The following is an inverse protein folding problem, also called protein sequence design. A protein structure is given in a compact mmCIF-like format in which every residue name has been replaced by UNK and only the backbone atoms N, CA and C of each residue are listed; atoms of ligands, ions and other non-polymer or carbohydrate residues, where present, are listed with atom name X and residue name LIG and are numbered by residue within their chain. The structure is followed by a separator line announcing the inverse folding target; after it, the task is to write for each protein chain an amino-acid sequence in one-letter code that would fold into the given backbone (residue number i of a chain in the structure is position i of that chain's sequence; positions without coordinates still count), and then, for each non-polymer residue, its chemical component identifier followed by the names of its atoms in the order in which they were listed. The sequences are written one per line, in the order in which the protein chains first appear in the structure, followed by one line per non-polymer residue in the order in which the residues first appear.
data_IF_890971211354
#
_entry.id   IF_890971211354
#
_cell.length_a   1.000
_cell.length_b   1.000
_cell.length_c   1.000
_cell.angle_alpha   90.00
_cell.angle_beta   90.00
_cell.angle_gamma   90.00
#
_symmetry.space_group_name_H-M   'P 1'
#
loop_
_entity.id
_entity.type
_entity.pdbx_description
1 polymer ?
#
# COMPACT_ATOMS: atom_id res chain seq x y z
N UNK A 1 -28.12 -28.62 -48.13
CA UNK A 1 -28.09 -27.45 -47.18
C UNK A 1 -28.21 -28.68 -46.12
N UNK A 2 -27.02 -28.13 -45.39
CA UNK A 2 -26.98 -28.71 -43.75
C UNK A 2 -25.99 -28.19 -43.13
N UNK A 3 -27.21 -27.23 -42.09
CA UNK A 3 -26.38 -26.41 -40.98
C UNK A 3 -25.59 -27.44 -40.16
N UNK A 4 -24.39 -27.10 -39.99
CA UNK A 4 -23.74 -27.77 -38.57
C UNK A 4 -23.48 -26.66 -37.77
N UNK A 5 -23.90 -26.45 -36.78
CA UNK A 5 -23.63 -25.45 -35.13
C UNK A 5 -22.75 -26.91 -34.68
N UNK A 6 -22.34 -25.43 -33.99
CA UNK A 6 -21.53 -25.81 -32.26
C UNK A 6 -20.03 -26.58 -32.39
N UNK A 7 -18.61 -25.65 -31.70
CA UNK A 7 -18.76 -24.95 -30.95
C UNK A 7 -17.50 -24.33 -31.13
N UNK A 8 -17.73 -22.85 -30.42
CA UNK A 8 -16.07 -22.70 -30.17
C UNK A 8 -16.35 -22.74 -28.50
N UNK A 9 -15.09 -23.58 -28.42
CA UNK A 9 -14.60 -23.45 -26.77
C UNK A 9 -14.26 -21.95 -26.86
N UNK A 10 -15.40 -21.17 -25.93
CA UNK A 10 -14.94 -19.79 -24.71
C UNK A 10 -14.10 -20.64 -23.65
N UNK A 11 -12.49 -21.10 -23.84
CA UNK A 11 -11.86 -21.09 -22.78
C UNK A 11 -11.07 -19.52 -22.94
N UNK A 12 -11.93 -19.10 -21.99
CA UNK A 12 -11.76 -18.05 -21.30
C UNK A 12 -10.94 -18.56 -20.31
N UNK A 13 -8.95 -17.88 -20.90
CA UNK A 13 -8.46 -18.39 -19.64
C UNK A 13 -8.38 -17.48 -19.00
N UNK A 14 -8.78 -17.30 -17.92
CA UNK A 14 -9.07 -16.78 -16.47
C UNK A 14 -7.11 -16.89 -16.45
N UNK A 15 -6.57 -16.09 -17.07
CA UNK A 15 -4.92 -15.67 -16.29
C UNK A 15 -5.34 -15.69 -14.87
N UNK A 16 -4.69 -16.49 -13.96
CA UNK A 16 -4.79 -16.74 -12.92
C UNK A 16 -4.19 -15.55 -12.37
N UNK A 17 -4.33 -14.46 -12.07
CA UNK A 17 -3.97 -13.36 -11.65
C UNK A 17 -3.07 -13.56 -10.73
N UNK A 18 -1.78 -12.66 -10.76
CA UNK A 18 -0.70 -13.43 -9.78
C UNK A 18 -0.61 -12.32 -8.34
N UNK A 19 -2.34 -12.18 -8.11
CA UNK A 19 -2.72 -11.30 -7.06
C UNK A 19 -2.82 -12.56 -5.62
N UNK A 20 -2.16 -13.63 -5.70
CA UNK A 20 -1.33 -14.19 -4.24
C UNK A 20 0.07 -14.13 -3.72
N UNK A 21 0.85 -13.46 -4.54
CA UNK A 21 1.92 -13.05 -4.24
C UNK A 21 1.52 -12.46 -2.24
N UNK A 22 2.32 -12.68 -1.42
CA UNK A 22 2.16 -12.07 0.03
C UNK A 22 1.76 -10.77 -0.47
N UNK A 23 0.81 -10.54 -0.04
CA UNK A 23 0.46 -8.53 -0.05
C UNK A 23 1.51 -8.37 1.49
N UNK A 24 1.35 -6.94 1.00
CA UNK A 24 2.15 -6.06 1.87
C UNK A 24 1.10 -6.23 3.49
N UNK A 25 2.35 -6.02 4.59
CA UNK A 25 1.38 -6.35 6.00
C UNK A 25 0.77 -5.07 6.24
N UNK A 26 1.07 -3.71 5.93
CA UNK A 26 0.46 -2.53 6.17
C UNK A 26 -1.32 -2.85 5.75
N UNK A 27 -1.26 -3.59 4.37
CA UNK A 27 -3.13 -3.97 4.35
C UNK A 27 -3.62 -4.44 5.14
N UNK A 28 -2.73 -5.17 6.37
CA UNK A 28 -3.40 -5.78 7.49
C UNK A 28 -3.08 -4.84 8.40
N UNK A 29 -3.31 -4.07 8.81
CA UNK A 29 -2.95 -2.84 9.91
C UNK A 29 -3.61 -2.49 10.55
N UNK A 30 -3.71 -3.06 11.72
CA UNK A 30 -4.83 -2.71 12.81
C UNK A 30 -4.98 -1.10 13.80
N UNK A 31 -5.90 -0.75 14.26
CA UNK A 31 -6.18 0.06 14.80
C UNK A 31 -5.32 -0.24 16.27
N UNK A 32 -5.23 1.28 16.81
CA UNK A 32 -4.49 1.18 18.07
C UNK A 32 -5.68 1.55 19.29
N UNK A 33 -5.18 0.98 20.68
CA UNK A 33 -5.88 1.53 21.65
C UNK A 33 -5.57 2.82 22.17
N UNK A 34 -5.98 3.80 22.85
CA UNK A 34 -5.57 5.09 23.32
C UNK A 34 -5.11 4.68 24.53
N UNK A 35 -3.76 5.16 24.74
CA UNK A 35 -3.33 4.84 26.34
C UNK A 35 -4.22 5.56 27.35
N UNK A 36 -4.60 5.15 28.58
CA UNK A 36 -5.38 5.48 29.57
C UNK A 36 -4.78 7.19 30.48
N UNK A 37 -3.56 6.82 30.47
CA UNK A 37 -3.01 8.21 30.51
C UNK A 37 -2.18 9.36 29.87
N UNK A 38 -2.42 8.80 28.45
CA UNK A 38 -2.18 9.49 27.49
C UNK A 38 -2.80 10.90 27.36
N UNK A 39 -1.49 12.08 26.86
CA UNK A 39 -1.85 13.55 27.27
C UNK A 39 -3.03 13.67 25.83
N UNK A 40 -3.28 14.52 25.67
CA UNK A 40 -4.29 15.26 25.02
C UNK A 40 -3.56 15.26 23.33
N UNK A 41 -2.34 15.65 23.37
CA UNK A 41 -1.12 15.60 21.44
C UNK A 41 -1.47 13.58 21.43
N UNK A 42 -0.97 13.56 22.35
CA UNK A 42 -1.02 11.65 21.85
C UNK A 42 -1.94 11.24 21.65
N UNK A 43 -3.35 11.75 22.17
CA UNK A 43 -4.61 11.30 22.03
C UNK A 43 -4.92 11.58 20.78
N UNK A 44 -4.61 12.57 19.94
CA UNK A 44 -4.84 13.39 18.44
C UNK A 44 -3.75 12.24 17.80
N UNK A 45 -2.66 12.28 17.97
CA UNK A 45 -1.66 11.53 16.94
C UNK A 45 -2.31 10.04 17.43
N UNK A 46 -2.71 9.35 18.24
CA UNK A 46 -3.35 7.89 17.86
C UNK A 46 -4.89 8.04 17.23
N UNK A 47 -5.74 8.59 17.29
CA UNK A 47 -7.02 8.97 16.42
C UNK A 47 -6.52 9.24 15.07
N UNK A 48 -5.39 9.61 14.69
CA UNK A 48 -5.36 10.73 13.34
C UNK A 48 -4.51 9.07 13.03
N UNK A 49 -3.54 8.34 13.69
CA UNK A 49 -3.08 6.65 13.01
C UNK A 49 -4.17 5.97 12.62
N UNK A 50 -5.58 5.95 13.80
CA UNK A 50 -6.36 5.39 13.53
C UNK A 50 -7.63 5.72 12.17
N UNK A 51 -7.78 6.53 12.15
CA UNK A 51 -8.51 7.45 11.10
C UNK A 51 -7.59 7.07 9.76
N UNK A 52 -6.93 7.19 9.54
CA UNK A 52 -5.80 6.92 8.38
C UNK A 52 -6.14 5.01 8.26
N UNK A 53 -5.76 4.57 9.21
CA UNK A 53 -5.91 3.08 8.86
C UNK A 53 -6.90 2.17 8.26
N UNK A 54 -8.25 3.41 9.39
CA UNK A 54 -9.52 2.77 8.77
C UNK A 54 -10.18 3.43 7.36
N UNK A 55 -9.68 4.40 6.90
CA UNK A 55 -9.36 5.14 5.64
C UNK A 55 -8.65 3.83 4.39
N UNK A 56 -7.36 3.58 4.98
CA UNK A 56 -6.99 2.49 4.21
C UNK A 56 -7.68 0.62 3.99
N UNK A 57 -8.24 0.50 5.29
CA UNK A 57 -9.16 -0.84 4.90
C UNK A 57 -10.28 -0.25 4.19
N UNK A 58 -11.22 0.58 4.21
CA UNK A 58 -11.76 0.64 3.54
C UNK A 58 -11.18 0.86 1.49
N UNK A 59 -10.20 1.85 1.32
CA UNK A 59 -9.81 1.55 0.09
C UNK A 59 -9.18 -0.08 -0.47
N UNK A 60 -8.72 -0.53 0.53
CA UNK A 60 -8.64 -1.87 0.36
C UNK A 60 -9.59 -2.62 0.00
N UNK A 61 -10.84 -2.85 0.88
CA UNK A 61 -12.00 -3.71 0.40
C UNK A 61 -12.73 -2.82 -0.93
N UNK A 62 -12.68 -1.30 -1.64
CA UNK A 62 -13.08 -0.87 -2.44
C UNK A 62 -12.19 -2.08 -3.72
N UNK A 63 -10.67 -2.00 -3.60
CA UNK A 63 -9.92 -2.41 -4.62
C UNK A 63 -9.78 -4.15 -4.71
N UNK A 64 -10.45 -4.73 -3.71
CA UNK A 64 -10.88 -5.99 -3.60
C UNK A 64 -11.98 -6.14 -4.60
N UNK A 65 -13.10 -5.68 -4.12
CA UNK A 65 -14.32 -5.64 -5.30
C UNK A 65 -13.63 -5.01 -5.90
N UNK A 66 -12.77 -4.52 -7.16
CA UNK A 66 -12.70 -3.82 -8.55
C UNK A 66 -13.46 -2.49 -8.40
N UNK A 67 -13.37 -1.78 -7.29
CA UNK A 67 -14.13 -0.56 -7.33
C UNK A 67 -13.38 0.28 -7.79
N UNK A 68 -12.18 0.08 -6.74
CA UNK A 68 -10.85 1.44 -7.39
C UNK A 68 -10.16 0.43 -8.05
N UNK A 69 -9.05 1.54 -8.18
CA UNK A 69 -7.33 0.83 -8.93
C UNK A 69 -6.43 0.97 -7.53
N UNK A 70 -5.49 0.41 -7.68
CA UNK A 70 -4.57 -0.15 -7.03
C UNK A 70 -3.59 1.16 -6.82
N UNK A 71 -3.74 2.02 -7.14
CA UNK A 71 -3.13 3.50 -7.24
C UNK A 71 -3.86 4.31 -5.96
N UNK A 72 -5.34 4.19 -5.99
CA UNK A 72 -6.31 4.43 -5.23
C UNK A 72 -6.05 4.30 -3.70
N UNK A 73 -4.90 3.10 -3.64
CA UNK A 73 -4.84 2.85 -1.98
C UNK A 73 -3.11 3.64 -1.69
N UNK A 74 -2.58 4.46 -2.45
CA UNK A 74 -1.64 5.34 -2.11
C UNK A 74 -2.01 6.45 -1.15
N UNK A 75 -2.42 7.14 -1.28
CA UNK A 75 -3.02 8.47 -0.53
C UNK A 75 -3.37 7.95 1.13
N UNK A 76 -3.93 7.13 1.33
CA UNK A 76 -4.17 6.13 2.27
C UNK A 76 -3.68 5.80 3.07
N UNK A 77 -2.77 4.89 2.16
CA UNK A 77 -1.56 4.26 2.89
C UNK A 77 -0.35 5.52 3.18
N UNK A 78 -0.48 6.18 2.29
CA UNK A 78 0.98 7.07 3.14
C UNK A 78 0.39 7.82 3.91
N UNK A 79 -1.06 8.82 4.31
CA UNK A 79 -0.89 9.43 5.64
C UNK A 79 -1.28 7.63 6.44
N UNK A 80 -1.15 6.61 6.69
CA UNK A 80 -1.01 5.28 7.18
C UNK A 80 0.78 5.29 7.50
N UNK A 81 1.56 5.88 6.92
CA UNK A 81 3.11 5.69 6.81
C UNK A 81 3.31 7.01 8.11
N UNK A 82 2.99 8.16 7.39
CA UNK A 82 3.30 9.34 8.15
C UNK A 82 2.84 9.49 9.53
N UNK A 83 1.30 8.85 9.56
CA UNK A 83 0.93 8.82 11.08
C UNK A 83 2.07 7.85 12.15
N UNK A 84 1.91 6.64 11.38
CA UNK A 84 2.63 5.86 12.09
C UNK A 84 4.10 6.33 12.59
N UNK A 85 5.09 7.04 11.65
CA UNK A 85 6.62 7.66 12.17
C UNK A 85 6.33 8.87 13.17
N UNK A 86 5.15 9.16 13.27
CA UNK A 86 4.40 10.16 14.41
C UNK A 86 4.39 9.40 15.68
N UNK A 87 4.17 8.08 15.97
CA UNK A 87 3.67 7.79 16.87
C UNK A 87 4.74 6.88 17.83
N UNK A 88 5.87 7.25 17.47
CA UNK A 88 6.73 6.78 18.24
C UNK A 88 8.48 7.64 17.71
N UNK A 89 9.38 7.73 18.97
CA UNK A 89 10.53 8.94 18.71
C UNK A 89 11.96 7.47 18.37
N UNK A 90 11.37 6.17 18.43
CA UNK A 90 12.38 5.04 18.16
C UNK A 90 12.68 4.62 16.58
N UNK A 91 13.90 5.36 16.64
CA UNK A 91 14.28 4.96 15.46
C UNK A 91 14.24 4.19 14.70
N UNK A 92 14.93 2.80 15.17
CA UNK A 92 14.81 1.30 14.57
C UNK A 92 13.18 1.14 14.80
N UNK A 93 12.18 1.78 15.21
CA UNK A 93 10.49 1.20 15.16
C UNK A 93 10.28 2.26 13.73
N UNK A 94 10.63 3.45 13.79
CA UNK A 94 10.62 4.30 12.47
C UNK A 94 11.49 3.86 11.08
N UNK A 95 12.30 3.08 11.53
CA UNK A 95 12.86 2.04 10.28
C UNK A 95 11.87 0.54 9.95
N UNK A 96 11.64 0.32 11.29
CA UNK A 96 10.68 -0.68 10.83
C UNK A 96 8.87 -0.76 9.98
N UNK A 97 8.63 0.21 10.64
CA UNK A 97 7.07 0.95 9.66
C UNK A 97 7.77 1.20 8.05
N UNK A 98 8.91 1.88 7.60
CA UNK A 98 9.62 2.41 7.01
C UNK A 98 9.49 1.39 5.88
N UNK A 99 10.26 -0.18 6.75
CA UNK A 99 10.19 -1.62 5.81
C UNK A 99 8.91 -1.82 5.55
N UNK A 100 8.12 -2.23 6.17
CA UNK A 100 7.06 -2.13 5.88
C UNK A 100 6.05 -1.67 5.02
N UNK A 101 5.92 -0.42 4.73
CA UNK A 101 5.51 0.37 4.22
C UNK A 101 6.25 0.52 2.58
N UNK A 102 7.34 0.22 2.70
CA UNK A 102 8.30 0.16 1.46
C UNK A 102 8.02 -1.38 0.58
N UNK A 103 7.52 -2.29 1.17
CA UNK A 103 6.96 -3.62 0.80
C UNK A 103 5.34 -3.09 -0.34
N UNK A 104 5.10 -2.49 0.54
CA UNK A 104 3.52 -1.64 -0.29
C UNK A 104 3.57 -0.95 -1.35
N UNK A 105 5.06 -0.11 -1.49
CA UNK A 105 5.28 1.03 -2.62
C UNK A 105 5.67 0.24 -3.76
N UNK A 106 6.80 -1.28 -3.55
CA UNK A 106 7.07 -1.98 -4.40
C UNK A 106 5.94 -2.87 -4.79
N UNK A 107 4.80 -3.22 -4.26
CA UNK A 107 4.00 -4.19 -4.27
C UNK A 107 3.08 -3.48 -5.20
N UNK A 108 2.70 -1.99 -5.16
CA UNK A 108 2.02 -1.09 -5.68
C UNK A 108 2.70 -1.18 -7.26
N UNK A 109 3.73 -0.58 -7.53
CA UNK A 109 4.64 -0.22 -8.42
C UNK A 109 4.46 -1.64 -9.67
N UNK A 110 4.44 -2.81 -8.72
CA UNK A 110 4.67 -3.72 -9.60
C UNK A 110 3.56 -4.33 -10.41
N UNK A 111 2.41 -3.63 -9.50
CA UNK A 111 0.49 -4.25 -9.94
C UNK A 111 0.55 -2.94 -11.23
N UNK A 112 1.22 -1.46 -10.89
CA UNK A 112 0.63 -0.06 -11.48
C UNK A 112 1.62 -0.90 -13.10
N UNK A 113 2.78 -1.39 -12.70
CA UNK A 113 3.61 -1.73 -14.47
C UNK A 113 3.36 -2.63 -15.01
N UNK A 114 2.37 -3.63 -14.25
CA UNK A 114 2.00 -4.67 -15.26
C UNK A 114 0.63 -4.37 -16.03
N UNK A 115 0.08 -3.37 -15.39
CA UNK A 115 -0.95 -2.54 -15.97
C UNK A 115 -0.47 -2.11 -17.00
N UNK A 116 0.36 -1.11 -16.86
CA UNK A 116 0.87 -0.27 -18.18
C UNK A 116 1.57 -1.17 -19.18
N UNK A 117 2.15 -1.83 -18.86
CA UNK A 117 2.55 -2.68 -20.32
C UNK A 117 1.34 -3.67 -20.52
N UNK A 118 0.21 -3.99 -20.23
CA UNK A 118 -0.99 -4.29 -20.78
C UNK A 118 -1.91 -3.88 -21.41
N UNK A 119 -1.60 -2.14 -21.37
CA UNK A 119 -2.50 -1.36 -22.03
C UNK A 119 -3.43 -1.40 -20.93
N UNK A 120 -3.40 -1.13 -20.05
CA UNK A 120 -4.65 -1.75 -18.73
C UNK A 120 -4.90 -0.43 -18.14
N UNK A 121 -3.55 0.31 -17.91
CA UNK A 121 -3.49 1.61 -16.75
C UNK A 121 -2.85 2.51 -17.86
N UNK A 122 -3.14 4.16 -17.29
CA UNK A 122 -2.46 5.14 -18.06
C UNK A 122 -0.88 5.26 -17.42
N UNK A 123 -0.14 5.66 -18.12
CA UNK A 123 1.50 5.94 -17.56
C UNK A 123 1.71 6.73 -16.19
N UNK A 124 0.64 7.19 -15.85
CA UNK A 124 0.94 7.88 -15.15
C UNK A 124 0.53 7.34 -13.66
N UNK A 125 -0.14 6.38 -13.41
CA UNK A 125 -0.29 5.04 -12.47
C UNK A 125 0.94 4.49 -12.28
N UNK A 126 1.71 4.28 -13.23
CA UNK A 126 3.10 3.95 -13.08
C UNK A 126 3.96 4.66 -12.60
N UNK A 127 4.22 5.69 -12.62
CA UNK A 127 5.07 6.74 -12.27
C UNK A 127 4.74 7.30 -10.77
N UNK A 128 3.38 7.40 -10.44
CA UNK A 128 2.99 7.41 -9.41
C UNK A 128 2.96 6.50 -8.17
N UNK A 129 3.13 5.32 -8.76
CA UNK A 129 3.51 4.18 -7.54
C UNK A 129 5.11 4.22 -7.62
N UNK A 130 5.73 4.36 -8.41
CA UNK A 130 7.61 4.20 -8.93
C UNK A 130 7.43 5.86 -7.92
N UNK A 131 6.87 6.69 -7.82
CA UNK A 131 7.07 8.22 -7.20
C UNK A 131 7.33 7.55 -5.88
N UNK A 132 6.51 6.64 -4.96
CA UNK A 132 6.01 6.23 -3.88
C UNK A 132 7.17 5.29 -3.35
N UNK A 133 7.59 4.62 -4.13
CA UNK A 133 8.44 3.65 -3.71
C UNK A 133 9.82 4.73 -3.75
N UNK A 134 10.58 5.27 -4.50
CA UNK A 134 11.58 5.97 -4.69
C UNK A 134 11.72 7.10 -3.21
N UNK A 135 10.27 8.03 -2.78
CA UNK A 135 10.12 8.33 -1.53
C UNK A 135 10.05 7.44 -0.48
N UNK A 136 9.72 6.25 -0.63
CA UNK A 136 10.20 5.50 1.15
C UNK A 136 11.17 5.37 1.06
N UNK A 137 12.03 4.96 0.03
CA UNK A 137 13.54 4.56 0.01
C UNK A 137 14.54 5.68 0.47
N UNK A 138 14.11 6.83 -0.10
CA UNK A 138 14.94 7.39 0.15
C UNK A 138 15.08 8.24 2.19
N UNK A 139 13.18 8.29 2.60
CA UNK A 139 13.45 8.46 3.68
C UNK A 139 14.10 7.42 4.50
N UNK A 140 14.28 6.34 4.02
CA UNK A 140 14.76 4.86 4.96
C UNK A 140 16.13 4.86 4.94
N UNK A 141 16.46 5.26 3.82
CA UNK A 141 18.14 5.83 3.83
C UNK A 141 18.30 7.20 4.52
N UNK A 142 17.67 7.80 4.99
CA UNK A 142 18.12 9.35 5.37
C UNK A 142 17.78 8.69 6.87
N UNK A 143 16.77 8.13 7.24
CA UNK A 143 17.12 7.62 8.78
C UNK A 143 17.96 6.70 9.33
N UNK A 144 18.21 5.68 8.65
CA UNK A 144 19.50 4.98 8.40
C UNK A 144 20.51 5.57 8.76
N UNK A 145 21.35 6.09 7.44
CA UNK A 145 22.07 7.65 8.15
C UNK A 145 22.67 8.27 9.28
N UNK A 146 21.15 8.58 9.65
CA UNK A 146 21.19 9.50 11.11
C UNK A 146 21.48 8.47 12.04
N UNK A 147 20.66 7.50 11.91
CA UNK A 147 20.71 6.54 13.35
C UNK A 147 22.36 5.80 13.05
N UNK A 148 23.31 5.79 12.41
CA UNK A 148 24.84 5.75 12.06
C UNK A 148 25.60 6.56 12.23
N UNK A 149 25.22 7.84 12.24
CA UNK A 149 25.80 8.99 12.68
C UNK A 149 25.91 9.30 14.16
N UNK A 150 24.66 8.99 14.77
CA UNK A 150 24.36 8.79 16.22
C UNK A 150 24.69 8.00 17.19
N UNK A 151 25.59 6.81 16.40
CA UNK A 151 26.21 5.54 17.10
C UNK A 151 27.74 6.24 17.31
#
# INVERSE_FOLDING_TARGET
MMMRMFAVPLLLLLSLSPALAEQPKILFIETLEVPADADQLQKLVVERFNTAVTELKIAKKQYESGIVAIEDLIDPATRVRDSSLELTDDPQEKIANLKCFLEFAQYSEKIALSKFESGTAPPGAFEAAKYLRLDTEILLLRLQRQTEKSK
#
